data_IF_347447240606
#
_entry.id   IF_347447240606
#
_cell.length_a   1.000
_cell.length_b   1.000
_cell.length_c   1.000
_cell.angle_alpha   90.00
_cell.angle_beta   90.00
_cell.angle_gamma   90.00
#
_symmetry.space_group_name_H-M   'P 1'
#
loop_
_entity.id
_entity.type
_entity.pdbx_description
1 polymer ?
#
# COMPACT_ATOMS: atom_id res chain seq x y z
N UNK A 1 12.90 15.01 3.45
CA UNK A 1 12.48 14.03 3.90
C UNK A 1 10.70 15.20 4.07
N UNK A 2 9.66 14.66 3.53
CA UNK A 2 8.18 14.74 3.82
C UNK A 2 7.49 14.08 5.36
N UNK A 3 8.29 13.03 5.85
CA UNK A 3 7.27 12.90 6.64
C UNK A 3 8.55 11.93 7.55
N UNK A 4 8.29 12.23 9.07
CA UNK A 4 7.96 10.90 10.19
C UNK A 4 7.72 10.74 11.05
N UNK A 5 8.18 9.22 11.18
CA UNK A 5 7.23 8.35 12.12
C UNK A 5 7.50 8.22 13.85
N UNK A 6 6.72 8.27 14.30
CA UNK A 6 7.09 8.08 16.09
C UNK A 6 8.40 6.77 16.24
N UNK A 7 8.21 5.39 15.32
CA UNK A 7 8.96 4.67 15.09
C UNK A 7 10.42 4.87 14.55
N UNK A 8 10.46 6.45 13.91
CA UNK A 8 11.70 6.68 13.13
C UNK A 8 11.83 6.35 11.78
N UNK A 9 10.79 5.47 11.20
CA UNK A 9 10.23 5.39 9.50
C UNK A 9 10.64 6.55 9.27
N UNK A 10 10.74 6.71 7.82
CA UNK A 10 10.95 8.01 7.29
C UNK A 10 10.20 8.02 5.29
N UNK A 11 8.98 8.88 5.47
CA UNK A 11 9.24 8.95 3.65
C UNK A 11 9.96 10.55 3.13
N UNK A 12 11.15 9.20 2.72
CA UNK A 12 11.84 10.62 2.34
C UNK A 12 11.72 11.55 0.61
N UNK A 13 11.09 11.03 0.26
CA UNK A 13 10.64 11.94 -1.35
C UNK A 13 9.63 10.93 -1.75
N UNK A 14 8.38 11.92 -2.98
CA UNK A 14 8.12 10.77 -3.89
C UNK A 14 8.57 11.39 -5.21
N UNK A 15 9.02 10.14 -6.07
CA UNK A 15 9.90 10.53 -6.96
C UNK A 15 8.81 10.43 -8.58
N UNK A 16 8.93 11.65 -9.28
CA UNK A 16 7.78 11.60 -10.36
C UNK A 16 8.73 10.93 -11.59
N UNK A 17 8.58 9.88 -11.97
CA UNK A 17 9.26 9.46 -13.09
C UNK A 17 8.68 7.89 -13.30
N UNK A 18 8.48 8.19 -15.30
CA UNK A 18 7.42 6.85 -15.85
C UNK A 18 7.50 5.67 -15.42
N UNK A 19 5.83 5.21 -15.38
CA UNK A 19 5.55 3.90 -15.25
C UNK A 19 7.31 2.73 -15.14
N UNK A 20 6.96 2.67 -17.15
CA UNK A 20 8.00 2.18 -17.76
C UNK A 20 9.51 2.43 -17.38
N UNK A 21 9.70 3.16 -16.79
CA UNK A 21 11.16 3.62 -16.47
C UNK A 21 11.45 3.06 -15.35
N UNK A 22 10.70 2.95 -13.98
CA UNK A 22 10.40 3.09 -12.77
C UNK A 22 12.21 2.06 -12.08
N UNK A 23 11.74 0.66 -12.65
CA UNK A 23 12.45 -0.01 -12.25
C UNK A 23 13.28 -0.84 -13.22
N UNK A 24 14.21 0.36 -14.23
CA UNK A 24 15.19 0.16 -14.89
C UNK A 24 16.25 1.85 -14.10
N UNK A 25 15.49 2.40 -13.68
CA UNK A 25 16.16 3.45 -13.07
C UNK A 25 16.32 3.30 -11.41
N UNK A 26 15.15 2.42 -10.90
CA UNK A 26 15.58 2.40 -9.46
C UNK A 26 15.10 0.88 -9.46
N UNK A 27 16.45 -0.01 -9.90
CA UNK A 27 16.41 -1.14 -9.84
C UNK A 27 15.88 -2.59 -8.34
N UNK A 28 16.17 -1.54 -7.25
CA UNK A 28 16.04 -1.90 -5.49
C UNK A 28 14.51 -1.46 -5.41
N UNK A 29 13.65 -1.01 -6.25
CA UNK A 29 12.33 -0.98 -6.25
C UNK A 29 11.84 -2.50 -5.52
N UNK A 30 11.41 -2.79 -4.58
CA UNK A 30 11.17 -4.59 -3.83
C UNK A 30 9.38 -4.37 -3.99
N UNK A 31 8.46 -3.52 -3.89
CA UNK A 31 7.31 -3.41 -3.61
C UNK A 31 6.50 -2.07 -4.23
N UNK A 32 5.03 -2.78 -4.25
CA UNK A 32 4.25 -1.65 -4.59
C UNK A 32 2.49 -1.60 -4.40
N UNK A 33 2.36 -0.52 -3.49
CA UNK A 33 0.97 -0.38 -3.09
C UNK A 33 0.04 0.68 -3.58
N UNK A 34 -1.28 0.48 -2.86
CA UNK A 34 -2.00 1.18 -3.64
C UNK A 34 -3.45 1.56 -2.29
N UNK A 35 -3.18 2.93 -2.74
CA UNK A 35 -4.64 3.92 -2.38
C UNK A 35 -5.74 3.49 -2.61
N UNK A 36 -6.81 2.68 -1.70
CA UNK A 36 -8.07 2.98 -2.28
C UNK A 36 -8.72 3.59 -1.93
N UNK A 37 -9.14 4.78 -2.32
CA UNK A 37 -10.61 5.54 -2.52
C UNK A 37 -11.56 5.09 -2.95
N UNK A 38 -12.68 5.42 -1.80
CA UNK A 38 -13.81 5.00 -1.74
C UNK A 38 -14.78 6.32 -1.14
N UNK A 39 -15.38 7.23 -2.48
CA UNK A 39 -16.31 8.17 -2.20
C UNK A 39 -16.23 9.11 -1.04
N UNK A 40 -14.65 9.56 -1.00
CA UNK A 40 -14.01 11.06 -0.30
C UNK A 40 -13.39 9.82 1.19
N UNK A 41 -13.67 8.63 1.14
CA UNK A 41 -12.97 7.90 2.78
C UNK A 41 -12.09 6.77 1.80
N UNK A 42 -11.00 6.56 2.71
CA UNK A 42 -10.31 5.64 2.34
C UNK A 42 -10.87 4.12 2.80
N UNK A 43 -10.04 2.99 2.29
CA UNK A 43 -10.05 1.36 2.63
C UNK A 43 -9.15 1.14 3.11
N UNK A 44 -8.48 0.86 4.14
CA UNK A 44 -7.31 0.19 4.89
C UNK A 44 -7.77 -1.29 5.41
N UNK A 45 -7.00 -2.05 5.25
CA UNK A 45 -6.66 -3.76 5.93
C UNK A 45 -5.97 -3.56 6.96
N UNK A 46 -6.33 -4.79 7.98
CA UNK A 46 -5.40 -4.87 9.10
C UNK A 46 -4.93 -6.50 8.78
N UNK A 47 -3.59 -5.84 8.97
CA UNK A 47 -2.56 -6.74 9.08
C UNK A 47 -2.14 -8.09 10.22
N UNK A 48 -2.27 -8.42 9.99
CA UNK A 48 -2.20 -9.82 11.20
C UNK A 48 -0.89 -9.84 12.10
N UNK A 49 -0.40 -10.26 10.90
CA UNK A 49 1.55 -10.03 11.98
C UNK A 49 1.97 -8.84 12.08
N UNK A 50 1.56 -7.80 11.08
CA UNK A 50 1.94 -6.59 12.06
C UNK A 50 1.14 -5.67 13.18
N UNK A 51 0.10 -6.42 13.21
CA UNK A 51 -1.12 -5.65 14.05
C UNK A 51 -1.55 -4.32 13.89
N UNK A 52 -1.38 -3.95 12.96
CA UNK A 52 -1.89 -2.67 12.36
C UNK A 52 -2.31 -2.40 11.13
N UNK A 53 -3.29 -1.11 10.78
CA UNK A 53 -4.35 -1.36 9.32
C UNK A 53 -3.16 -0.38 8.48
N UNK A 54 -3.17 -1.24 7.38
CA UNK A 54 -2.31 -0.42 6.39
C UNK A 54 -2.78 -0.24 5.32
N UNK A 55 -2.64 0.36 3.84
CA UNK A 55 -2.73 0.65 2.61
C UNK A 55 -2.66 -0.88 2.03
N UNK A 56 -3.10 -1.31 0.72
CA UNK A 56 -2.50 -2.84 0.15
C UNK A 56 -1.45 -3.08 -0.71
N UNK A 57 -1.16 -3.82 -0.80
CA UNK A 57 -0.09 -4.19 -1.87
C UNK A 57 0.98 -5.08 -1.50
N UNK A 58 1.85 -5.18 -2.05
CA UNK A 58 3.26 -6.18 -1.34
C UNK A 58 4.16 -6.76 -2.30
N UNK A 59 5.69 -7.45 -1.98
CA UNK A 59 6.64 -7.59 -2.69
C UNK A 59 5.99 -8.04 -4.15
N UNK A 60 7.37 -7.44 -5.34
CA UNK A 60 7.52 -7.60 -6.66
C UNK A 60 7.98 -8.98 -6.65
N UNK A 61 7.70 -10.14 -7.38
CA UNK A 61 7.75 -11.45 -7.66
C UNK A 61 8.98 -11.11 -8.89
N UNK A 62 9.51 -12.18 -8.75
CA UNK A 62 10.38 -12.59 -10.16
C UNK A 62 9.98 -12.20 -11.38
N UNK A 63 10.38 -11.29 -12.53
CA UNK A 63 9.78 -10.82 -13.58
C UNK A 63 8.39 -10.18 -13.34
N UNK A 64 7.98 -10.17 -12.74
CA UNK A 64 6.80 -8.83 -12.55
C UNK A 64 7.10 -7.20 -12.97
N UNK A 65 6.54 -6.71 -13.65
CA UNK A 65 6.57 -5.22 -13.26
C UNK A 65 5.83 -5.13 -12.56
N UNK A 66 6.24 -3.41 -12.07
CA UNK A 66 5.07 -2.68 -11.16
C UNK A 66 3.43 -3.08 -10.94
N UNK A 67 3.08 -3.03 -12.33
CA UNK A 67 1.43 -2.89 -12.55
C UNK A 67 1.07 -4.55 -12.52
N UNK A 68 2.71 -5.36 -12.57
CA UNK A 68 1.63 -6.76 -12.52
C UNK A 68 1.73 -7.11 -11.23
N UNK A 69 2.30 -6.58 -10.60
CA UNK A 69 2.55 -6.86 -9.07
C UNK A 69 1.29 -6.03 -8.01
N UNK A 70 0.90 -4.80 -8.90
CA UNK A 70 -0.14 -4.23 -7.99
C UNK A 70 -1.69 -5.26 -8.71
N UNK A 71 -1.55 -5.39 -9.14
CA UNK A 71 -2.69 -6.44 -9.88
C UNK A 71 -3.25 -7.20 -9.14
N UNK A 72 -2.03 -8.53 -9.35
CA UNK A 72 -2.43 -9.49 -8.49
C UNK A 72 -1.97 -9.05 -6.83
N UNK A 73 -1.39 -8.15 -6.25
CA UNK A 73 -1.89 -7.73 -4.73
C UNK A 73 -3.65 -7.74 -4.63
N UNK A 74 -3.79 -6.38 -5.59
CA UNK A 74 -5.35 -6.15 -5.59
C UNK A 74 -6.19 -7.56 -5.75
N UNK A 75 -6.04 -8.64 -6.56
CA UNK A 75 -6.78 -9.79 -6.10
C UNK A 75 -6.54 -10.65 -5.77
N UNK A 76 -5.46 -10.90 -4.74
CA UNK A 76 -5.31 -11.83 -3.51
C UNK A 76 -5.81 -10.56 -2.19
N UNK A 77 -5.87 -9.59 -2.12
CA UNK A 77 -6.04 -8.88 -0.94
C UNK A 77 -7.56 -8.51 -0.67
N UNK A 78 -7.98 -7.91 -2.02
CA UNK A 78 -9.51 -7.02 -1.95
C UNK A 78 -10.34 -8.25 -2.98
N UNK A 79 -9.89 -9.46 -3.86
CA UNK A 79 -10.71 -10.04 -4.90
C UNK A 79 -11.16 -9.10 -5.53
N UNK A 80 -10.30 -7.73 -6.37
CA UNK A 80 -10.70 -7.16 -7.32
C UNK A 80 -10.05 -7.36 -8.75
N UNK A 81 -10.50 -7.38 -9.69
CA UNK A 81 -9.68 -7.79 -11.18
C UNK A 81 -10.65 -6.45 -12.12
N UNK A 82 -9.73 -6.14 -13.51
CA UNK A 82 -10.53 -5.49 -14.22
C UNK A 82 -10.61 -4.27 -13.48
N UNK A 83 -9.96 -3.88 -12.66
CA UNK A 83 -9.52 -2.09 -12.32
C UNK A 83 -8.75 -1.35 -12.84
N UNK A 84 -8.89 0.11 -12.92
CA UNK A 84 -7.92 0.98 -13.39
C UNK A 84 -7.27 1.28 -12.49
N UNK A 85 -6.00 1.44 -12.46
CA UNK A 85 -4.79 2.28 -11.38
C UNK A 85 -4.64 3.26 -12.02
N UNK A 86 -4.28 3.92 -11.46
CA UNK A 86 -3.63 5.19 -11.34
C UNK A 86 -2.30 5.03 -11.34
N UNK A 87 -1.10 5.68 -11.95
CA UNK A 87 0.25 5.38 -10.82
C UNK A 87 0.62 6.75 -10.26
N UNK A 88 0.94 6.83 -9.52
CA UNK A 88 1.33 7.71 -8.61
C UNK A 88 2.70 8.61 -8.74
N UNK A 89 3.11 7.07 -8.73
CA UNK A 89 5.11 7.68 -8.71
C UNK A 89 5.77 6.43 -7.81
N UNK A 90 6.90 6.76 -7.82
CA UNK A 90 7.96 5.81 -6.59
C UNK A 90 7.65 6.44 -5.27
N UNK A 91 7.50 5.84 -4.18
CA UNK A 91 8.24 6.19 -2.56
C UNK A 91 9.42 5.92 -2.48
N UNK A 92 10.48 6.93 -1.76
CA UNK A 92 12.05 6.83 -1.05
C UNK A 92 11.42 6.94 0.40
N UNK A 93 12.04 5.63 1.00
CA UNK A 93 11.96 5.46 2.60
C UNK A 93 13.19 5.48 3.00
N UNK A 94 13.01 5.62 4.32
CA UNK A 94 14.14 5.01 4.96
C UNK A 94 13.28 4.15 6.64
N UNK A 95 14.12 3.09 6.33
CA UNK A 95 13.03 2.08 6.99
C UNK A 95 13.92 2.16 8.24
N UNK A 96 13.31 1.23 9.75
CA UNK A 96 14.04 0.75 10.92
C UNK A 96 14.46 -0.48 10.36
N UNK A 97 14.80 -1.45 11.47
CA UNK A 97 14.82 -3.11 11.22
C UNK A 97 13.66 -3.60 11.53
N UNK A 98 13.49 -4.60 10.60
CA UNK A 98 12.28 -5.37 10.78
C UNK A 98 12.31 -6.59 11.23
N UNK A 99 11.39 -7.45 10.32
CA UNK A 99 11.51 -9.44 10.26
C UNK A 99 12.66 -9.42 9.12
N UNK A 100 12.58 -8.69 7.94
CA UNK A 100 13.35 -8.95 6.99
C UNK A 100 15.10 -8.74 6.85
N UNK A 101 14.94 -7.80 7.46
CA UNK A 101 15.99 -6.52 6.91
C UNK A 101 15.97 -6.21 8.57
N UNK A 102 17.50 -6.40 9.11
CA UNK A 102 18.18 -6.23 10.23
C UNK A 102 18.39 -5.06 11.16
N UNK A 103 18.79 -3.51 9.79
CA UNK A 103 19.62 -2.65 10.13
C UNK A 103 18.36 -1.57 9.52
N UNK A 104 18.89 -0.13 10.02
CA UNK A 104 17.93 0.58 8.82
C UNK A 104 18.64 0.90 7.98
N UNK A 105 17.34 1.08 6.22
CA UNK A 105 17.86 0.63 5.62
C UNK A 105 17.05 1.68 4.49
N UNK A 106 17.37 1.89 3.36
CA UNK A 106 16.17 2.66 1.97
C UNK A 106 15.39 1.51 1.43
N UNK A 107 14.24 2.29 1.22
CA UNK A 107 13.73 1.32 0.48
C UNK A 107 12.59 1.99 -0.60
N UNK A 108 12.52 1.53 -1.73
CA UNK A 108 11.79 2.28 -3.14
C UNK A 108 10.25 1.44 -3.42
N UNK A 109 9.37 1.99 -3.19
CA UNK A 109 8.08 1.26 -3.90
C UNK A 109 7.10 1.92 -4.56
N UNK A 110 6.50 1.33 -5.86
CA UNK A 110 5.80 1.78 -6.41
C UNK A 110 4.14 2.28 -5.51
N UNK A 111 3.97 3.44 -5.90
CA UNK A 111 2.63 3.85 -5.40
C UNK A 111 1.44 4.01 -6.70
N UNK A 112 0.37 3.35 -6.19
CA UNK A 112 -0.86 3.48 -7.23
C UNK A 112 -2.11 4.02 -6.36
N UNK A 113 -3.13 5.13 -7.33
CA UNK A 113 -4.47 4.94 -6.63
C UNK A 113 -5.28 4.17 -7.33
N UNK A 114 -6.62 3.56 -6.64
CA UNK A 114 -7.64 3.49 -7.21
C UNK A 114 -9.13 3.54 -6.48
N UNK A 115 -9.62 4.33 -7.67
CA UNK A 115 -11.22 4.40 -6.68
C UNK A 115 -12.22 3.80 -6.99
N UNK A 116 -12.75 3.46 -6.02
CA UNK A 116 -14.27 2.59 -6.56
C UNK A 116 -15.48 2.87 -6.14
N UNK A 117 -16.78 2.24 -5.82
CA UNK A 117 -17.47 2.73 -4.93
C UNK A 117 -17.78 2.11 -3.90
N UNK A 118 -18.72 2.75 -2.88
CA UNK A 118 -19.16 1.55 -1.54
C UNK A 118 -20.17 0.40 -1.90
N UNK A 119 -20.49 0.04 -2.53
CA UNK A 119 -21.30 -0.98 -3.33
C UNK A 119 -20.26 -1.65 -3.48
N UNK A 120 -19.21 -1.79 -3.66
CA UNK A 120 -17.92 -2.55 -4.09
C UNK A 120 -17.47 -3.31 -2.37
N UNK A 121 -17.90 -2.66 -1.43
CA UNK A 121 -17.27 -3.13 -0.16
C UNK A 121 -17.54 -5.01 0.24
N UNK A 122 -18.91 -5.00 0.00
CA UNK A 122 -19.50 -6.48 -0.26
C UNK A 122 -18.82 -7.39 -1.19
N UNK A 123 -18.66 -7.40 -1.95
CA UNK A 123 -18.18 -7.81 -3.26
C UNK A 123 -16.43 -7.99 -2.91
N UNK A 124 -15.95 -6.87 -2.05
CA UNK A 124 -14.17 -7.41 -1.62
C UNK A 124 -14.46 -8.26 -0.39
N UNK A 125 -15.56 -8.12 0.26
CA UNK A 125 -15.72 -9.24 1.06
C UNK A 125 -15.70 -10.46 1.09
N UNK A 126 -16.45 -10.43 -0.39
CA UNK A 126 -17.02 -11.60 -0.40
C UNK A 126 -16.01 -12.47 -1.02
N UNK A 127 -14.98 -11.97 -2.18
CA UNK A 127 -13.99 -11.98 -3.04
C UNK A 127 -12.73 -12.14 -2.66
N UNK A 128 -12.44 -11.55 -1.93
CA UNK A 128 -10.60 -11.33 -1.22
C UNK A 128 -10.34 -12.94 -0.71
N UNK A 129 -8.93 -13.08 -1.15
CA UNK A 129 -8.92 -14.54 -1.16
C UNK A 129 -7.77 -14.86 0.09
N UNK A 130 -6.73 -13.21 0.30
CA UNK A 130 -5.70 -13.51 1.58
C UNK A 130 -6.18 -13.03 2.58
N UNK A 131 -6.86 -14.02 3.52
CA UNK A 131 -7.55 -13.71 4.92
C UNK A 131 -6.65 -13.73 5.57
N UNK A 132 -5.21 -14.97 5.48
CA UNK A 132 -4.07 -14.90 6.60
C UNK A 132 -3.34 -13.52 7.12
N UNK A 133 -3.11 -12.95 5.60
CA UNK A 133 -2.09 -11.61 5.66
C UNK A 133 -3.25 -10.72 6.21
N UNK A 134 -3.90 -10.23 5.70
CA UNK A 134 -5.30 -8.96 5.86
C UNK A 134 -6.32 -10.05 6.34
N UNK A 135 -6.69 -9.92 7.38
CA UNK A 135 -7.52 -10.42 8.78
C UNK A 135 -8.83 -9.42 8.26
N UNK A 136 -9.17 -7.96 8.23
CA UNK A 136 -10.16 -7.28 8.00
C UNK A 136 -9.70 -6.03 7.41
N UNK A 137 -11.13 -5.74 6.65
CA UNK A 137 -11.17 -4.29 5.77
C UNK A 137 -11.61 -3.34 6.76
N UNK A 138 -11.39 -2.11 6.79
CA UNK A 138 -12.34 -1.09 7.46
C UNK A 138 -11.88 0.11 6.78
N UNK A 139 -13.29 1.33 6.63
CA UNK A 139 -12.93 2.55 6.42
C UNK A 139 -12.03 3.47 7.06
N UNK A 140 -11.27 4.29 6.76
CA UNK A 140 -10.15 5.11 7.65
C UNK A 140 -11.09 5.97 8.20
N UNK A 141 -12.24 6.75 8.02
CA UNK A 141 -12.45 7.11 9.34
C UNK A 141 -13.26 6.71 10.23
N UNK A 142 -13.88 5.31 10.23
CA UNK A 142 -14.32 4.88 11.24
C UNK A 142 -13.08 3.77 11.92
N UNK A 143 -11.99 4.16 11.54
CA UNK A 143 -10.74 3.61 12.25
C UNK A 143 -10.04 4.60 12.80
N UNK A 144 -10.27 6.05 12.73
CA UNK A 144 -10.03 7.18 13.28
C UNK A 144 -10.95 7.99 14.29
N UNK A 145 -12.37 7.10 14.28
CA UNK A 145 -13.44 7.62 15.23
C UNK A 145 -12.99 5.98 16.53
N UNK A 146 -12.55 5.22 15.91
CA UNK A 146 -12.01 4.25 17.17
C UNK A 146 -11.05 4.14 17.65
N UNK A 147 -10.04 5.10 17.25
CA UNK A 147 -8.57 5.39 17.40
C UNK A 147 -7.71 4.26 17.41
N UNK A 148 -7.98 3.49 16.22
CA UNK A 148 -7.63 2.04 16.05
C UNK A 148 -5.90 2.17 15.18
N UNK A 149 -5.21 1.49 15.70
CA UNK A 149 -3.64 1.43 15.32
C UNK A 149 -3.05 1.41 14.26
N UNK A 150 -3.22 2.72 13.49
CA UNK A 150 -2.64 2.86 11.85
C UNK A 150 -1.48 2.81 11.41
N UNK A 151 -0.98 2.07 10.86
CA UNK A 151 0.51 2.63 10.60
C UNK A 151 0.83 3.84 9.91
N UNK A 152 1.69 4.91 10.63
CA UNK A 152 2.06 5.96 10.17
C UNK A 152 2.06 6.36 8.73
N UNK A 153 3.31 5.72 8.30
CA UNK A 153 3.97 5.36 6.77
C UNK A 153 2.25 5.94 6.36
N UNK A 154 2.06 4.73 6.21
CA UNK A 154 0.73 3.96 5.21
C UNK A 154 -0.67 5.15 5.39
N UNK A 155 -0.98 5.58 6.90
CA UNK A 155 -2.03 7.18 7.00
C UNK A 155 -1.07 8.31 6.18
N UNK A 156 0.32 8.44 5.77
CA UNK A 156 0.66 9.63 5.54
C UNK A 156 0.77 9.16 3.95
N UNK A 157 0.63 8.06 3.39
CA UNK A 157 0.54 7.85 2.45
C UNK A 157 -1.03 8.21 1.44
N UNK A 158 -2.17 7.85 1.77
CA UNK A 158 -3.60 8.65 2.19
C UNK A 158 -3.41 9.92 1.16
N UNK A 159 -2.69 11.11 1.63
CA UNK A 159 -2.43 12.18 1.22
C UNK A 159 -2.37 12.51 -0.18
N UNK A 160 -1.58 11.13 -0.96
CA UNK A 160 -0.92 11.24 -2.61
C UNK A 160 -2.41 10.81 -3.38
N UNK A 161 -3.15 10.54 -2.73
CA UNK A 161 -4.88 10.00 -3.66
C UNK A 161 -6.13 11.47 -3.15
#
# INVERSE_FOLDING_TARGET
MIFRAANGAEIIEKIDIAENEALRKYPTINHALVIVKIEGDYLLGFHKWRDDWETFGGLIEPGESLRECISRECEEELGIIDVTFDYLGIMHYYMPPGYWVKEWHEEYGGLYGITISRDTIEQIEANRKDKDEIGEIALYSELKLQEANIDEINERLLQFY
#
